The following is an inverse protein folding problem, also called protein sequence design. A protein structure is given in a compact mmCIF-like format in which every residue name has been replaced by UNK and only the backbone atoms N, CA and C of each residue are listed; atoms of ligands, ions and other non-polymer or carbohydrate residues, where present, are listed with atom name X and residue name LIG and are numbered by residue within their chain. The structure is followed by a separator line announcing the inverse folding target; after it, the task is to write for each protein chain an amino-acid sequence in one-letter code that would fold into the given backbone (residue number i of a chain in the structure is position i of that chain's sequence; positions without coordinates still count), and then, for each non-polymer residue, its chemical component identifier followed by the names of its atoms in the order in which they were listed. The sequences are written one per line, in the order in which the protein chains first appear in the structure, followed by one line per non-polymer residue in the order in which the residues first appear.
data_IF_213663575732
#
_entry.id   IF_213663575732
#
_cell.length_a   1.000
_cell.length_b   1.000
_cell.length_c   1.000
_cell.angle_alpha   90.00
_cell.angle_beta   90.00
_cell.angle_gamma   90.00
#
_symmetry.space_group_name_H-M   'P 1'
#
loop_
_entity.id
_entity.type
_entity.pdbx_description
1 polymer ?
#
# COMPACT_ATOMS: atom_id res chain seq x y z
N UNK A 1 -14.31 -42.02 13.65
CA UNK A 1 -13.69 -42.79 12.16
C UNK A 1 -12.85 -41.98 11.55
N UNK A 2 -11.09 -41.46 11.18
CA UNK A 2 -10.64 -41.19 11.11
C UNK A 2 -11.44 -40.84 9.13
N UNK A 3 -11.46 -39.61 8.52
CA UNK A 3 -11.80 -39.89 7.32
C UNK A 3 -10.68 -40.36 6.01
N UNK A 4 -10.54 -41.49 5.58
CA UNK A 4 -9.78 -40.89 4.70
C UNK A 4 -10.14 -40.49 3.48
N UNK A 5 -8.61 -40.13 2.74
CA UNK A 5 -8.86 -39.26 1.25
C UNK A 5 -8.33 -39.91 0.39
N UNK A 6 -8.69 -39.88 -0.71
CA UNK A 6 -8.26 -40.54 -2.15
C UNK A 6 -7.44 -39.68 -3.08
N UNK A 7 -7.18 -37.63 -2.49
CA UNK A 7 -6.56 -37.30 -2.92
C UNK A 7 -6.07 -36.07 -2.27
N UNK A 8 -5.43 -35.56 -2.25
CA UNK A 8 -5.40 -34.01 -1.56
C UNK A 8 -5.93 -32.93 -2.04
N UNK A 9 -6.43 -33.25 -3.39
CA UNK A 9 -7.41 -31.90 -3.92
C UNK A 9 -8.45 -32.20 -3.22
N UNK A 10 -8.97 -33.57 -3.01
CA UNK A 10 -10.45 -33.72 -2.20
C UNK A 10 -10.47 -33.38 -0.54
N UNK A 11 -9.28 -33.29 -0.19
CA UNK A 11 -9.16 -33.01 0.89
C UNK A 11 -9.03 -31.33 1.37
N UNK A 12 -8.48 -30.87 0.42
CA UNK A 12 -8.65 -29.65 0.09
C UNK A 12 -10.15 -28.86 -0.22
N UNK A 13 -11.05 -29.48 -1.51
CA UNK A 13 -12.04 -29.43 -1.51
C UNK A 13 -13.25 -29.32 -0.37
N UNK A 14 -12.90 -30.25 0.40
CA UNK A 14 -14.01 -30.31 1.47
C UNK A 14 -13.53 -29.27 2.88
N UNK A 15 -12.62 -29.32 3.13
CA UNK A 15 -11.82 -27.88 4.40
C UNK A 15 -12.27 -26.58 3.57
N UNK A 16 -12.26 -26.31 1.99
CA UNK A 16 -12.74 -24.77 1.54
C UNK A 16 -14.26 -25.18 1.62
N UNK A 17 -14.97 -25.91 1.75
CA UNK A 17 -16.70 -26.12 1.38
C UNK A 17 -16.36 -26.03 3.09
N UNK A 18 -16.09 -27.00 4.29
CA UNK A 18 -15.72 -26.49 5.43
C UNK A 18 -15.96 -25.04 6.29
N UNK A 19 -15.59 -24.14 5.48
CA UNK A 19 -14.88 -23.12 6.03
C UNK A 19 -15.48 -21.91 4.97
N UNK A 20 -16.34 -22.15 4.04
CA UNK A 20 -17.72 -21.78 3.80
C UNK A 20 -18.68 -22.04 4.57
N UNK A 21 -19.13 -23.18 5.05
CA UNK A 21 -20.50 -23.00 5.87
C UNK A 21 -19.76 -22.40 7.07
N UNK A 22 -18.74 -22.61 7.89
CA UNK A 22 -18.51 -21.72 9.27
C UNK A 22 -18.44 -20.47 8.75
N UNK A 23 -18.10 -19.48 7.77
CA UNK A 23 -18.53 -18.28 7.29
C UNK A 23 -19.33 -18.06 6.92
N UNK A 24 -20.51 -18.92 6.95
CA UNK A 24 -22.09 -18.58 6.58
C UNK A 24 -22.90 -18.91 7.90
N UNK A 25 -22.56 -19.94 8.36
CA UNK A 25 -22.96 -20.31 10.11
C UNK A 25 -22.81 -18.83 10.94
N UNK A 26 -21.90 -18.21 10.92
CA UNK A 26 -20.86 -17.52 12.35
C UNK A 26 -20.50 -16.04 11.30
N UNK A 27 -20.09 -15.77 10.43
CA UNK A 27 -19.63 -15.04 10.10
C UNK A 27 -20.65 -13.29 9.21
N UNK A 28 -21.40 -14.41 8.29
CA UNK A 28 -22.27 -13.69 7.45
C UNK A 28 -23.19 -12.74 8.23
N UNK A 29 -23.27 -12.50 9.38
CA UNK A 29 -24.69 -11.67 9.83
C UNK A 29 -24.29 -10.18 9.40
N UNK A 30 -25.02 -9.56 8.87
CA UNK A 30 -24.88 -8.15 7.92
C UNK A 30 -25.72 -7.92 9.18
N UNK A 31 -25.77 -7.18 10.46
CA UNK A 31 -26.45 -6.58 10.83
C UNK A 31 -26.85 -5.14 10.26
N UNK A 32 -28.00 -5.04 10.18
CA UNK A 32 -28.54 -3.82 9.04
C UNK A 32 -27.77 -2.66 10.11
N UNK A 33 -27.66 -2.06 9.20
CA UNK A 33 -27.05 -0.16 10.01
C UNK A 33 -28.68 0.42 10.44
N UNK A 34 -28.81 0.72 11.82
CA UNK A 34 -29.79 1.76 11.70
C UNK A 34 -29.52 3.53 12.33
N UNK A 35 -29.99 4.52 12.09
CA UNK A 35 -29.87 5.81 12.83
C UNK A 35 -29.45 5.41 14.13
N UNK A 36 -28.31 6.06 14.44
CA UNK A 36 -27.49 6.07 16.15
C UNK A 36 -26.72 4.53 16.07
N UNK A 37 -26.50 4.27 15.04
CA UNK A 37 -25.89 3.06 15.55
C UNK A 37 -24.41 3.67 15.36
N UNK A 38 -23.12 3.20 16.09
CA UNK A 38 -21.86 3.68 15.79
C UNK A 38 -21.39 3.05 13.98
N UNK A 39 -20.88 4.16 13.60
CA UNK A 39 -20.15 4.15 12.50
C UNK A 39 -18.64 3.80 12.87
N UNK A 40 -18.38 2.54 12.42
CA UNK A 40 -16.91 2.66 12.17
C UNK A 40 -15.89 3.04 11.46
N UNK A 41 -14.71 3.78 11.97
CA UNK A 41 -13.88 4.13 10.98
C UNK A 41 -13.10 3.59 10.10
N UNK A 42 -12.73 2.16 10.01
CA UNK A 42 -12.15 1.16 9.13
C UNK A 42 -12.91 0.16 9.76
N UNK A 43 -13.62 -1.04 8.46
CA UNK A 43 -13.90 -2.56 9.24
C UNK A 43 -13.13 -3.32 8.17
N UNK A 44 -13.11 -4.93 8.34
CA UNK A 44 -13.12 -5.68 7.46
C UNK A 44 -14.16 -5.97 6.72
N UNK A 45 -13.59 -5.78 5.39
CA UNK A 45 -14.64 -6.55 4.09
C UNK A 45 -14.04 -7.72 3.62
N UNK A 46 -15.05 -8.83 3.62
CA UNK A 46 -14.11 -10.51 3.20
C UNK A 46 -15.59 -11.01 3.34
N UNK A 47 -15.39 -11.95 2.66
CA UNK A 47 -16.20 -13.44 2.73
C UNK A 47 -15.36 -14.64 2.65
N UNK A 48 -15.87 -15.87 2.29
CA UNK A 48 -15.62 -16.98 2.49
C UNK A 48 -14.50 -17.44 1.70
N UNK A 49 -14.09 -16.71 0.59
CA UNK A 49 -13.12 -16.59 -0.50
C UNK A 49 -11.84 -16.49 0.37
N UNK A 50 -11.94 -15.38 1.25
CA UNK A 50 -10.70 -14.80 1.65
C UNK A 50 -10.18 -15.83 3.20
N UNK A 51 -11.04 -16.48 3.37
CA UNK A 51 -11.00 -17.65 4.51
C UNK A 51 -10.53 -19.02 3.62
N UNK A 52 -10.92 -19.02 3.19
CA UNK A 52 -10.75 -20.61 1.90
C UNK A 52 -8.87 -20.08 1.60
N UNK A 53 -8.69 -18.81 1.39
CA UNK A 53 -7.30 -18.72 0.34
C UNK A 53 -6.43 -18.68 1.24
N UNK A 54 -6.08 -18.15 2.60
CA UNK A 54 -5.69 -18.21 3.88
C UNK A 54 -5.91 -19.80 4.49
N UNK A 55 -6.72 -20.44 4.40
CA UNK A 55 -6.33 -22.08 4.70
C UNK A 55 -5.90 -22.79 3.49
N UNK A 56 -5.94 -22.81 2.47
CA UNK A 56 -5.36 -23.01 1.31
C UNK A 56 -3.56 -22.95 1.66
N UNK A 57 -3.56 -21.37 1.90
CA UNK A 57 -1.93 -21.30 1.90
C UNK A 57 -1.19 -22.03 3.26
N UNK A 58 -2.25 -22.00 4.60
CA UNK A 58 -1.92 -22.86 5.66
C UNK A 58 -1.62 -24.17 5.68
N UNK A 59 -2.47 -24.82 4.50
CA UNK A 59 -2.21 -25.75 4.06
C UNK A 59 -1.35 -26.38 2.93
N UNK A 60 -0.21 -25.09 2.18
CA UNK A 60 0.72 -25.32 2.01
C UNK A 60 2.13 -25.69 2.82
N UNK A 61 1.66 -25.22 3.83
CA UNK A 61 2.69 -24.35 5.13
C UNK A 61 3.90 -24.10 4.43
N UNK A 62 3.77 -23.34 3.41
CA UNK A 62 5.00 -22.17 2.85
C UNK A 62 5.37 -21.17 3.33
N UNK A 63 6.09 -21.06 4.46
CA UNK A 63 6.12 -19.83 5.64
C UNK A 63 6.57 -18.56 4.69
N UNK A 64 7.09 -18.51 3.55
CA UNK A 64 7.83 -17.05 2.86
C UNK A 64 6.69 -16.98 1.33
N UNK A 65 7.33 -16.18 0.56
CA UNK A 65 6.77 -15.97 -0.25
C UNK A 65 6.55 -17.09 -1.13
N UNK A 66 4.94 -17.03 -1.67
CA UNK A 66 4.33 -18.67 -2.63
C UNK A 66 3.49 -18.23 -3.94
N UNK A 67 2.92 -19.23 -4.45
CA UNK A 67 1.76 -19.07 -5.33
C UNK A 67 0.67 -18.51 -5.37
N UNK A 68 0.36 -17.48 -4.05
CA UNK A 68 -0.37 -16.88 -3.71
C UNK A 68 0.06 -15.14 -4.11
N UNK A 69 1.55 -14.88 -3.41
CA UNK A 69 2.14 -13.71 -3.46
C UNK A 69 2.52 -13.66 -5.09
N UNK A 70 3.01 -15.03 -6.06
CA UNK A 70 3.18 -14.76 -7.26
C UNK A 70 2.00 -14.08 -7.89
N UNK A 71 1.22 -14.88 -7.74
CA UNK A 71 -0.39 -14.73 -8.67
C UNK A 71 -0.52 -13.36 -8.08
N UNK A 72 -0.72 -12.50 -7.16
CA UNK A 72 -0.84 -11.05 -6.87
C UNK A 72 0.08 -10.22 -7.39
N UNK A 73 0.74 -10.40 -7.54
CA UNK A 73 2.13 -9.57 -7.91
C UNK A 73 1.92 -9.39 -9.61
N UNK A 74 1.36 -10.48 -10.07
CA UNK A 74 1.59 -10.60 -11.57
C UNK A 74 -0.27 -10.05 -11.72
N UNK A 75 -1.30 -10.22 -11.34
CA UNK A 75 -2.90 -9.75 -11.30
C UNK A 75 -2.60 -8.55 -11.07
N UNK A 76 -2.00 -8.17 -10.11
CA UNK A 76 -2.20 -6.85 -9.59
C UNK A 76 -1.36 -5.60 -10.44
N UNK A 77 -0.09 -5.98 -11.00
CA UNK A 77 0.51 -5.26 -11.90
C UNK A 77 -0.13 -5.33 -13.27
N UNK A 78 -0.57 -6.19 -13.67
CA UNK A 78 -1.95 -6.43 -14.84
C UNK A 78 -3.02 -5.64 -14.58
N UNK A 79 -3.77 -5.23 -13.74
CA UNK A 79 -4.80 -4.43 -13.12
C UNK A 79 -4.72 -3.30 -13.57
N UNK A 80 -3.15 -2.87 -12.38
CA UNK A 80 -2.78 -1.45 -12.77
C UNK A 80 -2.32 -1.03 -14.28
N UNK A 81 -1.86 -1.95 -14.76
CA UNK A 81 -1.16 -1.46 -16.15
C UNK A 81 0.21 -1.10 -16.28
N UNK A 82 0.80 -1.62 -14.87
CA UNK A 82 2.54 -0.98 -14.52
C UNK A 82 2.68 -3.06 -14.89
N UNK A 83 4.52 -2.55 -15.19
CA UNK A 83 5.02 -3.86 -15.19
C UNK A 83 5.85 -4.30 -14.27
N UNK A 84 6.04 -3.79 -13.11
CA UNK A 84 6.28 -4.71 -11.88
C UNK A 84 5.04 -4.65 -10.66
N UNK A 85 5.00 -5.30 -9.77
CA UNK A 85 4.51 -5.20 -8.34
C UNK A 85 5.17 -5.80 -7.48
N UNK A 86 5.32 -5.71 -6.16
CA UNK A 86 6.03 -6.12 -5.20
C UNK A 86 5.35 -6.37 -3.91
N UNK A 87 5.10 -7.42 -3.37
CA UNK A 87 3.67 -7.57 -2.22
C UNK A 87 5.25 -7.57 -1.21
N UNK A 88 4.16 -7.03 -0.23
CA UNK A 88 5.12 -6.74 0.99
C UNK A 88 3.84 -6.89 2.45
N UNK A 89 4.83 -7.30 3.67
CA UNK A 89 4.03 -7.20 4.67
C UNK A 89 2.53 -6.18 5.44
N UNK A 90 3.19 -5.26 4.93
CA UNK A 90 2.56 -3.99 5.57
C UNK A 90 2.74 -2.78 4.37
N UNK A 91 1.92 -1.67 4.71
CA UNK A 91 2.38 -0.19 3.93
C UNK A 91 3.54 0.07 4.00
N UNK A 92 3.93 0.36 5.50
CA UNK A 92 5.07 0.91 6.20
C UNK A 92 6.07 0.27 5.64
N UNK A 93 5.79 -1.07 5.12
CA UNK A 93 7.17 -1.44 4.82
C UNK A 93 6.88 -0.95 3.21
N UNK A 94 6.04 -1.25 2.62
CA UNK A 94 6.04 -0.38 1.25
C UNK A 94 6.27 0.60 0.75
N UNK A 95 6.18 1.48 1.92
CA UNK A 95 6.81 3.11 1.97
C UNK A 95 8.41 2.89 1.83
N UNK A 96 8.65 1.72 2.78
CA UNK A 96 10.55 1.95 2.71
C UNK A 96 10.84 1.36 1.73
N UNK A 97 10.38 -0.19 1.16
CA UNK A 97 11.21 -0.69 -0.09
C UNK A 97 10.78 0.24 -1.37
N UNK A 98 9.82 1.14 -1.47
CA UNK A 98 9.64 2.23 -2.49
C UNK A 98 10.96 3.85 -2.32
N UNK A 99 10.89 3.71 -0.53
CA UNK A 99 11.73 5.04 -1.20
C UNK A 99 13.46 4.40 -0.79
N UNK A 100 13.70 3.40 -0.31
CA UNK A 100 14.49 2.56 -0.58
C UNK A 100 15.42 2.15 -2.07
N UNK A 101 14.52 2.25 -2.76
CA UNK A 101 14.68 1.61 -4.70
C UNK A 101 15.22 2.82 -5.22
N UNK A 102 14.60 3.85 -4.60
CA UNK A 102 15.35 5.34 -5.22
C UNK A 102 16.51 5.92 -4.49
N UNK A 103 17.44 4.78 -3.08
CA UNK A 103 18.41 4.92 -2.99
C UNK A 103 19.27 4.17 -3.97
N UNK A 104 19.19 3.02 -5.02
CA UNK A 104 19.83 2.15 -5.27
C UNK A 104 21.16 2.88 -6.25
N UNK A 105 22.04 2.71 -6.39
CA UNK A 105 23.17 2.90 -6.76
C UNK A 105 23.46 2.58 -8.51
N UNK A 106 22.71 1.76 -9.17
CA UNK A 106 22.05 1.63 -10.21
C UNK A 106 21.39 3.11 -10.91
N UNK A 107 21.06 3.62 -10.13
CA UNK A 107 20.12 5.08 -11.07
C UNK A 107 20.94 5.57 -10.88
N UNK A 108 22.17 5.76 -11.00
CA UNK A 108 23.57 6.77 -11.00
C UNK A 108 23.09 8.19 -10.24
N UNK A 109 22.64 9.12 -11.32
CA UNK A 109 22.81 10.64 -10.30
C UNK A 109 21.52 10.75 -10.17
N UNK A 110 21.03 9.71 -10.51
CA UNK A 110 19.24 10.33 -10.22
C UNK A 110 18.64 9.64 -8.70
N UNK A 111 19.97 8.61 -8.06
CA UNK A 111 19.52 8.07 -6.79
C UNK A 111 19.70 9.29 -5.51
N UNK A 112 18.64 9.12 -4.52
CA UNK A 112 19.03 10.06 -3.32
C UNK A 112 19.97 9.32 -2.68
N UNK A 113 20.78 10.17 -1.89
CA UNK A 113 21.82 10.65 -1.01
C UNK A 113 21.51 10.84 0.66
N UNK A 114 22.11 10.34 1.34
CA UNK A 114 22.19 11.59 2.86
C UNK A 114 22.45 12.64 2.40
N UNK A 115 21.58 13.59 3.08
CA UNK A 115 21.55 15.05 2.67
C UNK A 115 20.48 15.65 1.74
N UNK A 116 20.38 14.10 0.46
CA UNK A 116 18.93 15.08 -0.17
C UNK A 116 17.66 15.09 0.17
N UNK A 117 17.22 16.23 -0.53
CA UNK A 117 16.04 16.77 0.00
C UNK A 117 14.82 15.92 -0.83
N UNK A 118 13.39 15.50 0.07
CA UNK A 118 12.43 14.90 -0.33
C UNK A 118 11.23 15.86 0.57
N UNK A 119 10.32 16.09 -0.66
CA UNK A 119 9.11 17.04 -0.27
C UNK A 119 8.18 16.31 0.24
N UNK A 120 7.17 16.30 1.23
CA UNK A 120 6.65 15.75 1.83
C UNK A 120 5.76 16.64 2.56
N UNK A 121 4.65 16.31 3.23
CA UNK A 121 3.61 16.88 4.39
C UNK A 121 3.80 16.71 5.86
N UNK A 122 3.40 17.11 6.68
CA UNK A 122 3.36 16.92 7.93
C UNK A 122 1.87 16.47 8.36
N UNK A 123 1.18 16.69 7.47
CA UNK A 123 -0.28 16.06 7.72
C UNK A 123 -0.32 15.08 7.36
N UNK A 124 0.29 13.53 7.39
CA UNK A 124 0.18 12.63 7.12
C UNK A 124 0.32 11.09 7.97
N UNK A 125 0.57 9.91 7.83
CA UNK A 125 0.89 8.81 8.15
C UNK A 125 2.68 9.02 8.78
N UNK A 126 3.16 8.66 9.60
CA UNK A 126 4.76 8.87 9.79
C UNK A 126 5.36 7.68 9.06
N UNK A 127 4.93 6.54 8.67
CA UNK A 127 5.58 5.63 7.78
C UNK A 127 5.90 6.16 6.43
N UNK A 128 5.17 7.61 5.99
CA UNK A 128 5.51 8.20 4.41
C UNK A 128 7.20 9.01 4.65
N UNK A 129 6.94 9.36 5.77
CA UNK A 129 8.37 10.28 6.33
C UNK A 129 9.50 9.25 6.87
N UNK A 130 9.47 8.66 7.75
CA UNK A 130 10.34 7.58 8.59
C UNK A 130 11.62 6.74 7.89
N UNK A 131 10.98 6.56 6.42
CA UNK A 131 12.43 6.11 5.58
C UNK A 131 13.41 7.02 5.06
N UNK A 132 12.82 8.63 5.02
CA UNK A 132 14.11 9.10 4.60
C UNK A 132 14.68 9.67 5.82
N UNK A 133 14.12 9.92 6.99
CA UNK A 133 14.73 10.11 8.33
C UNK A 133 15.98 9.06 8.78
N UNK A 134 15.17 8.00 8.30
CA UNK A 134 16.25 6.18 8.59
C UNK A 134 17.36 6.30 7.54
N UNK A 135 17.15 6.63 6.80
CA UNK A 135 18.39 6.54 5.20
C UNK A 135 19.44 8.28 6.03
N UNK A 136 18.52 9.11 6.40
CA UNK A 136 19.59 10.30 6.30
C UNK A 136 19.38 11.28 4.98
N UNK A 137 17.96 11.20 4.67
CA UNK A 137 17.51 11.84 3.53
C UNK A 137 16.38 12.99 4.31
N UNK A 138 16.54 13.94 4.05
CA UNK A 138 16.26 15.66 4.81
C UNK A 138 14.56 15.37 3.74
N UNK A 139 13.48 15.66 4.90
CA UNK A 139 11.84 15.52 4.42
C UNK A 139 11.71 17.11 4.51
N UNK A 140 11.72 17.96 3.18
CA UNK A 140 11.17 19.29 3.21
C UNK A 140 9.47 19.26 3.37
N UNK A 141 8.85 19.79 4.40
CA UNK A 141 7.44 19.21 4.61
C UNK A 141 7.20 20.85 4.21
N UNK A 142 5.98 20.56 3.09
CA UNK A 142 4.96 21.72 2.50
C UNK A 142 3.47 21.48 3.37
N UNK A 143 3.24 22.50 3.68
CA UNK A 143 1.85 22.58 4.04
C UNK A 143 0.79 22.47 3.17
N UNK A 144 -0.70 22.02 4.16
CA UNK A 144 -1.73 21.40 3.42
C UNK A 144 -2.39 22.30 3.17
N UNK A 145 -3.63 22.58 2.33
CA UNK A 145 -5.10 23.37 1.85
C UNK A 145 -6.11 22.57 2.82
N UNK A 146 -6.87 23.57 3.61
CA UNK A 146 -7.88 23.11 4.53
C UNK A 146 -9.33 23.66 3.77
N UNK A 147 -10.31 22.65 3.13
CA UNK A 147 -10.29 21.57 4.49
C UNK A 147 -10.05 20.36 3.61
N UNK A 148 -8.85 19.94 2.45
CA UNK A 148 -8.58 18.92 1.99
C UNK A 148 -7.38 18.21 2.40
N UNK A 149 -7.20 18.88 2.70
CA UNK A 149 -5.51 18.21 4.33
C UNK A 149 -4.45 17.72 2.89
N UNK A 150 -4.75 18.24 1.47
CA UNK A 150 -3.58 17.53 0.43
C UNK A 150 -2.60 18.68 0.36
N UNK A 151 -1.43 18.22 0.41
CA UNK A 151 -0.46 19.21 0.10
C UNK A 151 -0.84 20.73 -0.95
N UNK A 152 -0.50 21.51 -0.49
CA UNK A 152 -0.41 23.00 -1.32
C UNK A 152 0.50 23.29 -2.25
N UNK A 153 -0.32 22.77 -3.44
CA UNK A 153 0.93 22.43 -4.68
C UNK A 153 1.41 24.04 -5.16
N UNK A 154 0.51 25.14 -4.89
CA UNK A 154 1.14 26.63 -5.26
C UNK A 154 2.51 27.09 -4.39
N UNK A 155 3.05 25.88 -3.34
CA UNK A 155 4.15 26.25 -2.29
C UNK A 155 4.69 25.47 -3.04
N UNK A 156 5.03 24.40 -3.87
CA UNK A 156 5.67 23.43 -3.99
C UNK A 156 7.03 24.24 -4.81
N UNK A 157 7.32 24.99 -5.87
CA UNK A 157 8.41 26.16 -6.47
C UNK A 157 9.47 26.58 -5.30
N UNK A 158 8.35 27.14 -4.21
CA UNK A 158 9.46 27.58 -3.08
C UNK A 158 10.09 26.72 -2.06
N UNK A 159 9.27 25.10 -2.03
CA UNK A 159 10.29 23.99 -1.09
C UNK A 159 11.66 23.62 -2.31
N UNK A 160 11.52 24.01 -3.53
CA UNK A 160 12.75 23.19 -4.63
C UNK A 160 14.16 24.43 -3.95
N UNK A 161 14.89 22.72 -4.07
CA UNK A 161 16.28 23.50 -3.93
C UNK A 161 17.01 22.58 -4.87
N UNK A 162 18.38 22.44 -4.95
CA UNK A 162 19.32 21.83 -6.07
C UNK A 162 19.72 20.52 -5.67
N UNK A 163 19.39 20.16 -3.76
CA UNK A 163 19.25 18.79 -3.33
C UNK A 163 17.95 18.15 -3.23
N UNK A 164 16.65 19.20 -4.02
CA UNK A 164 15.81 18.11 -4.13
C UNK A 164 15.64 17.09 -5.39
N UNK A 165 15.34 16.25 -4.39
CA UNK A 165 15.55 14.71 -5.34
C UNK A 165 14.26 14.13 -5.94
N UNK A 166 13.38 14.02 -5.06
CA UNK A 166 11.57 13.34 -4.59
C UNK A 166 10.44 14.01 -3.98
N UNK A 167 9.21 13.98 -4.29
CA UNK A 167 8.39 13.80 -3.62
C UNK A 167 7.64 12.89 -3.25
N UNK A 168 7.56 12.94 -1.92
CA UNK A 168 6.54 11.57 -1.65
C UNK A 168 5.67 12.45 -0.43
N UNK A 169 4.69 11.49 -0.98
CA UNK A 169 3.36 12.05 -0.13
C UNK A 169 2.27 11.08 -0.08
N UNK A 170 0.90 11.14 0.31
CA UNK A 170 0.20 10.38 0.40
C UNK A 170 -1.45 11.08 -0.24
N UNK A 171 -2.43 10.03 -0.19
CA UNK A 171 -3.71 10.56 -0.75
C UNK A 171 -4.23 10.47 0.62
N UNK A 172 -4.19 11.55 0.97
CA UNK A 172 -4.90 11.62 2.42
C UNK A 172 -5.99 11.32 2.33
N UNK A 173 -6.43 10.35 3.89
CA UNK A 173 -8.19 9.39 3.68
C UNK A 173 -8.74 9.37 2.22
N UNK A 174 -7.73 8.85 1.85
CA UNK A 174 -8.40 8.23 0.28
C UNK A 174 -8.95 9.58 -0.60
N UNK A 175 -8.60 10.81 -0.26
CA UNK A 175 -8.96 12.23 -0.92
C UNK A 175 -7.55 12.31 -2.08
N UNK A 176 -7.43 12.19 -2.80
CA UNK A 176 -6.29 12.16 -4.02
C UNK A 176 -6.44 13.48 -3.64
N UNK A 177 -4.52 14.22 -3.67
CA UNK A 177 -4.21 15.19 -4.00
C UNK A 177 -4.41 15.53 -5.82
N UNK A 178 -3.88 16.85 -5.96
CA UNK A 178 -3.75 17.25 -7.33
C UNK A 178 -2.93 16.47 -7.74
N UNK A 179 -3.17 15.32 -8.86
CA UNK A 179 -2.09 14.08 -9.00
C UNK A 179 -1.68 14.68 -10.58
N UNK A 180 -2.40 15.80 -11.22
CA UNK A 180 -1.58 16.62 -12.43
C UNK A 180 -0.70 17.20 -11.98
N UNK A 181 -0.88 18.30 -10.93
CA UNK A 181 0.35 19.52 -10.70
C UNK A 181 1.44 18.93 -10.22
N UNK A 182 1.34 17.75 -9.16
CA UNK A 182 2.33 17.13 -8.86
C UNK A 182 3.57 16.76 -9.57
N UNK A 183 2.68 15.96 -10.46
CA UNK A 183 3.28 14.91 -11.88
C UNK A 183 4.38 16.24 -12.55
N UNK A 184 3.31 17.12 -12.96
CA UNK A 184 4.09 17.96 -13.75
C UNK A 184 5.27 19.06 -13.27
N UNK A 185 4.73 19.18 -12.39
CA UNK A 185 5.78 19.63 -11.14
C UNK A 185 7.18 18.63 -11.29
N UNK A 186 7.27 17.49 -10.47
CA UNK A 186 8.14 16.39 -10.77
C UNK A 186 8.79 16.18 -12.01
N UNK A 187 8.13 16.27 -12.93
CA UNK A 187 8.51 16.20 -14.37
C UNK A 187 9.40 17.59 -14.89
N UNK A 188 8.58 18.99 -14.55
CA UNK A 188 9.85 19.95 -14.88
C UNK A 188 11.21 19.75 -14.29
N UNK A 189 10.97 19.16 -13.06
CA UNK A 189 12.74 19.37 -12.41
C UNK A 189 13.30 17.84 -12.15
N UNK A 190 12.95 17.02 -13.02
CA UNK A 190 13.67 15.60 -12.81
C UNK A 190 13.62 14.64 -11.76
N UNK A 191 12.38 15.22 -10.82
CA UNK A 191 12.27 14.95 -9.68
C UNK A 191 11.55 13.19 -9.79
N UNK A 192 11.61 12.34 -8.43
CA UNK A 192 11.03 11.56 -8.30
C UNK A 192 9.47 11.28 -7.55
N UNK A 193 8.26 10.87 -8.10
CA UNK A 193 7.36 11.02 -6.91
C UNK A 193 7.29 9.57 -6.59
N UNK A 194 6.61 9.65 -5.47
CA UNK A 194 6.13 8.30 -4.60
C UNK A 194 4.90 8.25 -3.87
N UNK A 195 4.09 7.98 -4.50
CA UNK A 195 2.47 7.87 -4.19
C UNK A 195 1.96 6.82 -2.81
N UNK A 196 1.94 7.20 -1.77
CA UNK A 196 1.25 6.59 -1.13
C UNK A 196 0.00 6.41 -0.63
N UNK A 197 -0.93 4.89 -1.42
CA UNK A 197 -1.84 4.97 -1.72
C UNK A 197 -2.71 4.15 -0.49
N UNK A 198 -2.12 4.01 0.77
CA UNK A 198 -2.79 3.29 1.80
C UNK A 198 -4.51 3.15 2.18
N UNK A 199 -4.99 4.42 2.13
CA UNK A 199 -5.85 5.02 1.98
C UNK A 199 -6.63 5.12 1.00
N UNK A 200 -6.38 5.24 -0.32
CA UNK A 200 -6.86 5.31 -1.63
C UNK A 200 -6.14 4.55 -3.00
N UNK A 201 -6.64 3.51 -3.33
CA UNK A 201 -7.06 2.81 -4.31
C UNK A 201 -7.89 2.49 -5.00
#
# INVERSE_FOLDING_TARGET
MMKHWNSETEAREVIRDLVAEYYHDFKERQTPFHPGDRIAYASRVYDEKEMQALTDATLDFWLTTGRFSDRFEKEFAAWLGVKYAHLVNSGSSANLLAFMALTAPELGERRILPGDEVITVACGFPTTVTPLLNYGAVPVFVDVTVPQYNIDVTKLEGALSDRTKAVMIAHTLGNPFDLKAVKAFCDRHGLWLVEDNCDAL
#
